data_IF_589432351799
#
_entry.id   IF_589432351799
#
_cell.length_a   1.000
_cell.length_b   1.000
_cell.length_c   1.000
_cell.angle_alpha   90.00
_cell.angle_beta   90.00
_cell.angle_gamma   90.00
#
_symmetry.space_group_name_H-M   'P 1'
#
loop_
_entity.id
_entity.type
_entity.pdbx_description
1 polymer ?
#
# COMPACT_ATOMS: atom_id res chain seq x y z
N UNK A 1 33.93 -24.05 -12.69
CA UNK A 1 34.11 -22.55 -12.51
C UNK A 1 34.73 -22.45 -14.03
N UNK A 2 34.97 -22.91 -15.44
CA UNK A 2 35.83 -22.53 -16.11
C UNK A 2 34.53 -21.90 -17.56
N UNK A 3 33.29 -22.54 -17.06
CA UNK A 3 32.53 -21.75 -18.10
C UNK A 3 31.67 -20.75 -18.02
N UNK A 4 31.77 -19.89 -16.33
CA UNK A 4 31.41 -18.87 -16.87
C UNK A 4 32.07 -17.67 -16.70
N UNK A 5 33.40 -17.70 -16.87
CA UNK A 5 34.66 -16.81 -17.29
C UNK A 5 34.43 -16.60 -19.13
N UNK A 6 34.16 -17.51 -19.66
CA UNK A 6 34.02 -17.81 -21.25
C UNK A 6 32.53 -17.09 -21.60
N UNK A 7 31.65 -17.17 -20.75
CA UNK A 7 30.53 -16.17 -20.78
C UNK A 7 30.78 -14.46 -21.07
N UNK A 8 31.58 -14.14 -19.77
CA UNK A 8 31.59 -12.84 -19.58
C UNK A 8 32.57 -12.16 -20.94
N UNK A 9 33.59 -13.02 -21.19
CA UNK A 9 34.91 -12.48 -22.43
C UNK A 9 33.86 -12.42 -23.86
N UNK A 10 32.68 -12.77 -23.81
CA UNK A 10 32.15 -13.00 -25.55
C UNK A 10 30.79 -11.93 -24.86
N UNK A 11 30.53 -11.18 -24.15
CA UNK A 11 30.26 -9.95 -23.51
C UNK A 11 30.41 -8.98 -24.05
N UNK A 12 31.82 -8.78 -23.52
CA UNK A 12 32.57 -7.82 -23.96
C UNK A 12 32.76 -7.40 -25.44
N UNK A 13 33.75 -8.35 -26.00
CA UNK A 13 33.75 -8.66 -27.03
C UNK A 13 32.12 -8.01 -28.05
N UNK A 14 31.36 -8.46 -27.63
CA UNK A 14 30.11 -8.20 -28.42
C UNK A 14 29.33 -6.87 -28.21
N UNK A 15 29.66 -6.21 -27.11
CA UNK A 15 29.98 -4.48 -26.82
C UNK A 15 30.37 -3.63 -27.48
N UNK A 16 32.09 -4.30 -28.13
CA UNK A 16 32.57 -3.24 -28.75
C UNK A 16 32.02 -3.44 -30.12
N UNK A 17 30.82 -4.21 -30.71
CA UNK A 17 31.03 -4.17 -32.19
C UNK A 17 29.48 -3.42 -32.60
N UNK A 18 29.10 -2.98 -31.84
CA UNK A 18 27.49 -2.42 -31.86
C UNK A 18 27.15 -1.06 -31.98
N UNK A 19 28.35 -0.10 -32.04
CA UNK A 19 28.35 1.44 -32.11
C UNK A 19 27.85 2.04 -33.26
N UNK A 20 28.22 0.92 -34.80
CA UNK A 20 28.20 1.20 -36.27
C UNK A 20 26.73 0.75 -36.71
N UNK A 21 25.37 0.53 -36.32
CA UNK A 21 24.30 0.35 -36.88
C UNK A 21 23.03 1.20 -36.49
N UNK A 22 23.25 2.77 -37.27
CA UNK A 22 21.54 2.92 -37.32
C UNK A 22 21.17 2.06 -38.29
N UNK A 23 19.75 1.66 -37.81
CA UNK A 23 18.57 1.47 -38.80
C UNK A 23 18.90 -0.70 -39.37
N UNK A 24 18.45 -1.46 -38.43
CA UNK A 24 18.32 -2.45 -38.85
C UNK A 24 17.22 -3.13 -37.60
N UNK A 25 16.05 -2.43 -37.40
CA UNK A 25 14.90 -3.77 -37.25
C UNK A 25 15.20 -5.44 -38.11
N UNK A 26 15.37 -6.14 -37.55
CA UNK A 26 15.09 -7.65 -37.76
C UNK A 26 16.26 -8.25 -37.66
N UNK A 27 16.84 -9.10 -36.28
CA UNK A 27 16.91 -10.62 -36.20
C UNK A 27 15.78 -10.61 -35.07
N UNK A 28 15.22 -12.21 -35.60
CA UNK A 28 14.44 -12.64 -34.71
C UNK A 28 12.94 -12.51 -35.22
N UNK A 29 12.19 -13.52 -35.60
CA UNK A 29 10.60 -13.09 -35.34
C UNK A 29 10.10 -12.74 -34.43
N UNK A 30 8.94 -12.08 -33.64
CA UNK A 30 8.96 -11.38 -32.37
C UNK A 30 10.02 -10.32 -31.81
N UNK A 31 10.70 -9.59 -32.55
CA UNK A 31 11.39 -8.44 -31.69
C UNK A 31 10.95 -7.41 -30.92
N UNK A 32 9.73 -7.35 -31.11
CA UNK A 32 8.97 -6.41 -30.91
C UNK A 32 8.19 -6.78 -29.12
N UNK A 33 8.40 -8.48 -29.18
CA UNK A 33 7.78 -8.99 -27.91
C UNK A 33 8.73 -9.21 -26.92
N UNK A 34 10.18 -9.21 -27.12
CA UNK A 34 11.38 -9.07 -26.50
C UNK A 34 12.11 -8.41 -26.07
N UNK A 35 12.73 -8.28 -24.56
CA UNK A 35 12.94 -7.14 -24.38
C UNK A 35 14.10 -6.61 -24.92
N UNK A 36 14.39 -5.63 -25.16
CA UNK A 36 15.92 -5.11 -25.67
C UNK A 36 17.33 -5.36 -25.00
N UNK A 37 18.23 -5.40 -25.41
CA UNK A 37 19.32 -6.37 -25.23
C UNK A 37 20.16 -5.42 -23.70
N UNK A 38 19.57 -4.44 -23.87
CA UNK A 38 20.08 -2.90 -22.73
C UNK A 38 19.75 -3.60 -21.39
N UNK A 39 18.37 -4.37 -21.74
CA UNK A 39 17.34 -5.15 -20.21
C UNK A 39 18.46 -5.93 -19.53
N UNK A 40 18.66 -6.77 -20.55
CA UNK A 40 19.92 -7.75 -19.81
C UNK A 40 21.15 -7.60 -19.60
N UNK A 41 21.95 -6.14 -20.04
CA UNK A 41 22.81 -5.04 -19.20
C UNK A 41 22.58 -5.18 -18.05
N UNK A 42 21.42 -4.13 -17.87
CA UNK A 42 20.99 -3.77 -16.79
C UNK A 42 20.67 -4.25 -15.55
N UNK A 43 20.18 -5.86 -16.06
CA UNK A 43 19.94 -6.99 -15.05
C UNK A 43 21.29 -7.60 -14.56
N UNK A 44 22.21 -7.91 -15.52
CA UNK A 44 22.97 -8.70 -15.01
C UNK A 44 24.20 -7.66 -13.87
N UNK A 45 24.13 -6.19 -14.10
CA UNK A 45 24.95 -5.36 -13.33
C UNK A 45 24.56 -4.81 -12.49
N UNK A 46 23.10 -5.09 -12.32
CA UNK A 46 21.67 -4.74 -10.81
C UNK A 46 22.44 -6.18 -10.29
N UNK A 47 22.36 -7.60 -10.64
CA UNK A 47 22.81 -8.49 -10.17
C UNK A 47 23.96 -8.89 -8.98
N UNK A 48 25.21 -7.87 -10.22
CA UNK A 48 26.59 -7.87 -10.07
C UNK A 48 26.93 -7.10 -8.42
N UNK A 49 26.02 -6.37 -8.78
CA UNK A 49 25.83 -5.37 -7.65
C UNK A 49 25.34 -5.54 -5.98
N UNK A 50 24.37 -6.98 -6.15
CA UNK A 50 23.69 -7.34 -5.16
C UNK A 50 22.85 -7.08 -5.11
N UNK A 51 22.15 -5.99 -5.99
CA UNK A 51 20.75 -5.90 -5.93
C UNK A 51 19.61 -6.77 -7.42
N UNK A 52 18.53 -6.85 -6.50
CA UNK A 52 17.75 -7.44 -7.10
C UNK A 52 16.67 -5.65 -7.81
N UNK A 53 17.00 -6.25 -9.45
CA UNK A 53 15.86 -5.34 -10.21
C UNK A 53 14.47 -5.41 -10.03
N UNK A 54 14.15 -4.43 -8.65
CA UNK A 54 12.60 -4.32 -8.26
C UNK A 54 11.69 -3.30 -9.39
N UNK A 55 10.86 -3.18 -9.50
CA UNK A 55 9.78 -2.17 -10.26
C UNK A 55 9.76 -1.54 -8.75
N UNK A 56 10.90 -0.23 -8.90
CA UNK A 56 10.44 1.03 -8.59
C UNK A 56 9.22 1.49 -8.84
N UNK A 57 8.24 1.14 -8.09
CA UNK A 57 6.36 1.47 -8.38
C UNK A 57 7.02 3.55 -7.85
N UNK A 58 7.25 4.21 -9.07
CA UNK A 58 7.57 5.13 -9.28
C UNK A 58 6.64 6.32 -8.16
N UNK A 59 7.70 6.78 -7.09
CA UNK A 59 6.30 7.24 -5.89
C UNK A 59 5.66 8.12 -6.55
N UNK A 60 4.38 7.87 -5.89
CA UNK A 60 3.04 8.52 -6.18
C UNK A 60 3.50 10.06 -5.59
N UNK A 61 2.00 10.20 -6.08
CA UNK A 61 2.35 12.44 -6.18
C UNK A 61 2.35 12.39 -4.64
N UNK A 62 2.48 13.64 -3.95
CA UNK A 62 2.67 13.85 -2.72
C UNK A 62 0.80 13.71 -2.15
N UNK A 63 0.83 13.38 -1.69
CA UNK A 63 -0.42 14.03 -0.56
C UNK A 63 -0.33 14.95 -0.31
N UNK A 64 -1.41 16.00 -0.20
CA UNK A 64 -1.91 17.49 0.05
C UNK A 64 -2.72 17.60 1.41
N UNK A 65 -3.18 18.92 1.44
CA UNK A 65 -4.05 19.31 3.00
C UNK A 65 -5.09 18.86 3.43
N UNK A 66 -5.55 17.81 2.04
CA UNK A 66 -7.16 17.45 2.23
C UNK A 66 -7.21 16.09 2.77
N UNK A 67 -6.35 15.48 3.36
CA UNK A 67 -6.65 14.27 3.65
C UNK A 67 -7.00 14.54 5.49
N UNK A 68 -6.08 15.47 5.83
CA UNK A 68 -6.11 15.97 7.46
C UNK A 68 -7.52 16.56 7.72
N UNK A 69 -8.16 17.23 6.72
CA UNK A 69 -9.33 17.78 6.99
C UNK A 69 -10.13 16.51 6.98
N UNK A 70 -10.10 15.58 6.38
CA UNK A 70 -11.10 14.08 6.39
C UNK A 70 -10.88 13.41 7.20
N UNK A 71 -10.03 13.28 7.65
CA UNK A 71 -9.56 12.98 9.44
C UNK A 71 -9.68 12.88 10.41
N UNK A 72 -9.56 14.58 10.68
CA UNK A 72 -10.62 15.55 12.00
C UNK A 72 -12.04 15.81 11.53
N UNK A 73 -12.70 15.69 10.73
CA UNK A 73 -13.73 15.30 10.82
C UNK A 73 -14.54 13.89 11.31
N UNK A 74 -13.69 12.54 11.21
CA UNK A 74 -13.58 11.33 11.70
C UNK A 74 -13.40 11.12 13.04
N UNK A 75 -12.40 12.12 13.68
CA UNK A 75 -12.13 12.33 15.14
C UNK A 75 -13.23 13.32 15.26
N UNK A 76 -13.92 13.79 15.00
CA UNK A 76 -14.94 14.75 16.15
C UNK A 76 -16.39 13.57 15.80
N UNK A 77 -16.57 13.22 14.72
CA UNK A 77 -17.87 12.29 14.72
C UNK A 77 -17.30 11.14 13.67
N UNK A 78 -17.29 9.65 15.02
CA UNK A 78 -16.90 8.83 14.43
C UNK A 78 -18.42 8.17 13.57
N UNK A 79 -19.57 8.66 13.55
CA UNK A 79 -20.68 7.98 13.18
C UNK A 79 -21.06 8.53 11.66
N UNK A 80 -20.30 9.36 11.50
CA UNK A 80 -20.89 10.33 10.21
C UNK A 80 -20.27 9.58 8.65
N UNK A 81 -21.24 9.63 7.88
CA UNK A 81 -21.02 8.90 6.49
C UNK A 81 -20.19 9.03 5.37
N UNK A 82 -19.67 8.61 4.61
CA UNK A 82 -19.07 9.02 3.61
C UNK A 82 -19.48 10.00 2.72
N UNK A 83 -20.71 10.16 2.72
CA UNK A 83 -21.09 11.42 1.88
C UNK A 83 -21.47 12.50 2.89
N UNK A 84 -21.15 12.46 3.86
CA UNK A 84 -21.42 13.68 4.91
C UNK A 84 -20.10 14.27 4.79
N UNK A 85 -19.11 13.68 4.64
CA UNK A 85 -17.59 14.05 5.15
C UNK A 85 -17.44 14.86 3.24
N UNK A 86 -18.16 14.35 2.60
CA UNK A 86 -18.06 14.52 0.99
C UNK A 86 -18.77 16.36 1.17
N UNK A 87 -19.95 16.41 2.04
CA UNK A 87 -20.70 17.68 1.90
C UNK A 87 -19.78 18.39 2.86
N UNK A 88 -18.92 17.88 3.70
CA UNK A 88 -18.30 18.82 5.07
C UNK A 88 -17.05 19.76 4.89
N UNK A 89 -16.49 18.81 4.20
CA UNK A 89 -14.68 18.84 3.40
C UNK A 89 -14.93 19.46 1.80
N UNK A 90 -15.95 19.24 0.98
CA UNK A 90 -16.24 19.37 -0.30
C UNK A 90 -14.99 18.24 -0.94
N UNK A 91 -14.53 17.11 -0.33
CA UNK A 91 -14.01 16.38 -1.19
C UNK A 91 -14.78 15.25 -1.72
N UNK A 92 -14.19 14.13 -2.48
CA UNK A 92 -14.72 14.10 -3.32
C UNK A 92 -14.97 12.48 -2.73
N UNK A 93 -16.49 11.93 -2.68
CA UNK A 93 -16.29 10.40 -1.92
C UNK A 93 -15.45 9.46 -2.09
N UNK A 94 -14.88 9.40 -3.31
CA UNK A 94 -13.87 8.49 -3.73
C UNK A 94 -12.65 8.47 -3.22
N UNK A 95 -12.13 9.84 -2.97
CA UNK A 95 -10.85 10.52 -2.17
C UNK A 95 -10.82 10.25 -0.84
N UNK A 96 -12.02 10.64 -0.23
CA UNK A 96 -12.70 10.25 1.13
C UNK A 96 -12.18 8.46 1.57
N UNK A 97 -13.12 7.78 0.81
CA UNK A 97 -13.15 6.59 0.82
C UNK A 97 -11.99 5.97 0.76
N UNK A 98 -10.84 6.57 -0.45
CA UNK A 98 -9.46 6.35 -0.66
C UNK A 98 -8.66 6.24 1.05
N UNK A 99 -8.68 7.82 1.38
CA UNK A 99 -7.94 8.19 2.52
C UNK A 99 -8.33 7.16 3.94
N UNK A 100 -9.56 6.71 3.71
CA UNK A 100 -10.03 5.87 5.20
C UNK A 100 -9.77 4.50 5.15
N UNK A 101 -9.69 4.32 3.73
CA UNK A 101 -8.91 2.62 3.35
C UNK A 101 -7.08 2.85 3.77
N UNK A 102 -6.25 3.64 3.73
CA UNK A 102 -5.17 3.97 3.48
C UNK A 102 -5.28 4.12 5.32
N UNK A 103 -5.69 5.01 5.91
CA UNK A 103 -5.85 4.99 7.65
C UNK A 103 -6.15 3.73 8.39
N UNK A 104 -6.83 2.73 7.52
CA UNK A 104 -7.87 1.23 8.75
C UNK A 104 -8.49 2.05 8.99
N UNK A 105 -9.36 3.23 8.71
CA UNK A 105 -10.67 3.44 9.23
C UNK A 105 -11.71 2.60 8.49
N UNK A 106 -12.34 2.09 9.26
CA UNK A 106 -13.53 0.93 9.01
C UNK A 106 -14.95 1.45 9.30
N UNK A 107 -15.62 1.28 8.31
CA UNK A 107 -17.09 2.10 8.51
C UNK A 107 -17.66 0.67 9.19
N UNK A 108 -18.33 1.62 10.54
CA UNK A 108 -19.03 0.22 11.75
C UNK A 108 -20.37 0.74 11.43
N UNK A 109 -21.33 -0.03 11.98
CA UNK A 109 -22.72 -0.09 12.26
C UNK A 109 -22.52 0.06 13.77
N UNK A 110 -23.05 1.91 14.14
CA UNK A 110 -23.48 2.12 15.37
C UNK A 110 -25.06 1.09 15.79
N UNK A 111 -24.52 0.80 16.88
CA UNK A 111 -25.53 -0.21 17.64
C UNK A 111 -26.31 0.93 18.38
N UNK A 112 -27.55 0.97 18.69
CA UNK A 112 -28.63 1.64 19.56
C UNK A 112 -28.64 1.17 20.70
N UNK A 113 -28.23 1.15 21.93
CA UNK A 113 -28.10 0.83 23.09
C UNK A 113 -29.03 1.63 23.93
N UNK A 114 -29.80 1.14 24.66
CA UNK A 114 -30.67 1.76 25.41
C UNK A 114 -29.61 2.63 26.44
N UNK A 115 -30.54 4.18 26.32
CA UNK A 115 -29.69 5.02 26.97
C UNK A 115 -29.46 4.95 28.95
N UNK A 116 -28.04 5.45 29.48
CA UNK A 116 -27.59 4.94 30.32
C UNK A 116 -28.04 6.07 31.27
N UNK A 117 -28.84 6.08 32.26
CA UNK A 117 -28.57 7.23 33.09
C UNK A 117 -27.47 7.67 33.77
N UNK A 118 -27.40 8.56 34.73
CA UNK A 118 -26.22 8.61 35.16
C UNK A 118 -26.07 7.89 36.62
N UNK A 119 -27.61 7.92 37.13
CA UNK A 119 -28.30 7.20 38.18
C UNK A 119 -27.69 5.33 38.11
N UNK A 120 -27.95 4.99 36.85
CA UNK A 120 -27.81 3.77 36.42
C UNK A 120 -26.40 3.12 36.49
N UNK A 121 -25.24 4.21 36.10
CA UNK A 121 -23.68 3.37 36.38
C UNK A 121 -23.17 2.90 37.12
N UNK A 122 -23.54 3.32 38.48
CA UNK A 122 -22.89 2.79 40.12
C UNK A 122 -23.99 1.91 40.37
N UNK A 123 -24.73 1.06 40.21
CA UNK A 123 -25.75 0.21 40.29
C UNK A 123 -24.79 -1.29 39.11
N UNK A 124 -24.87 -0.59 37.73
CA UNK A 124 -24.33 -1.73 37.29
C UNK A 124 -22.90 -2.28 37.24
N UNK A 125 -22.00 -1.46 37.43
CA UNK A 125 -20.59 -1.67 37.77
C UNK A 125 -20.70 -2.20 39.10
N UNK A 126 -21.54 -1.88 39.95
CA UNK A 126 -21.83 -2.86 41.11
C UNK A 126 -21.90 -4.72 40.96
N UNK A 127 -23.04 -4.57 40.57
CA UNK A 127 -23.68 -5.88 39.67
C UNK A 127 -22.28 -6.59 39.13
N UNK A 128 -21.37 -5.39 38.09
CA UNK A 128 -20.51 -6.33 37.26
C UNK A 128 -19.12 -7.12 38.49
N UNK A 129 -19.12 -5.91 39.30
CA UNK A 129 -17.96 -6.35 40.34
C UNK A 129 -18.16 -7.69 40.68
N UNK A 130 -19.66 -8.09 41.35
CA UNK A 130 -20.08 -8.97 42.08
C UNK A 130 -19.96 -10.21 41.21
N UNK A 131 -20.45 -10.53 40.29
CA UNK A 131 -20.55 -11.46 38.96
C UNK A 131 -19.00 -11.84 38.73
N UNK A 132 -18.12 -11.18 38.48
CA UNK A 132 -16.60 -11.38 38.26
C UNK A 132 -16.10 -11.79 39.74
N UNK A 133 -16.39 -11.69 40.70
CA UNK A 133 -15.64 -12.06 42.29
C UNK A 133 -16.34 -13.56 42.11
N UNK A 134 -17.60 -13.98 41.98
CA UNK A 134 -18.48 -15.07 41.84
C UNK A 134 -17.90 -16.25 40.68
N UNK A 135 -18.09 -15.68 39.59
CA UNK A 135 -17.20 -16.50 38.74
C UNK A 135 -15.70 -16.90 38.74
N UNK A 136 -14.95 -16.49 39.91
CA UNK A 136 -13.87 -16.66 40.19
C UNK A 136 -14.06 -17.45 41.39
N UNK A 137 -14.74 -17.83 42.48
CA UNK A 137 -15.08 -18.33 43.54
C UNK A 137 -15.96 -20.07 42.99
N UNK A 138 -16.33 -19.85 41.69
CA UNK A 138 -17.13 -21.01 41.06
C UNK A 138 -16.93 -21.12 40.04
N UNK A 139 -15.22 -22.14 39.91
CA UNK A 139 -15.21 -22.05 38.37
C UNK A 139 -15.24 -23.14 37.40
#
# INVERSE_FOLDING_TARGET
MQTCISFMENVDAMLAQQSDSTGKKGLYPNAERHPDYRVFVHVHQSYSEGRLPHVCKSGGRPQADYEDMVLDEIENDAGTSVRAIEMNTDERKSIAQRILKRHQYHSYHVQHVQTLLPQDFLPRMGFCRRMLVKNQEDP
#
